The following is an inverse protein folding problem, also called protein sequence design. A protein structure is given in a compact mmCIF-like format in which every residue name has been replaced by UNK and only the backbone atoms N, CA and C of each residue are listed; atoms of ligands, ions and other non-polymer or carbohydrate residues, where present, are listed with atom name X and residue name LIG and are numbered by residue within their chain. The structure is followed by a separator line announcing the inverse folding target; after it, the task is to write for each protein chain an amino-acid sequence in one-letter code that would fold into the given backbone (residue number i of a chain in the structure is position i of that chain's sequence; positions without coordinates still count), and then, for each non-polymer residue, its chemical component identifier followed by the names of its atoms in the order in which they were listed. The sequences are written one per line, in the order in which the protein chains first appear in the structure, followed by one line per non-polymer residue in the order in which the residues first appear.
data_IF_250142720320
#
_entry.id   IF_250142720320
#
_cell.length_a   1.000
_cell.length_b   1.000
_cell.length_c   1.000
_cell.angle_alpha   90.00
_cell.angle_beta   90.00
_cell.angle_gamma   90.00
#
_symmetry.space_group_name_H-M   'P 1'
#
loop_
_entity.id
_entity.type
_entity.pdbx_description
1 polymer ?
#
# COMPACT_ATOMS: atom_id res chain seq x y z
N UNK A 1 -12.67 5.60 -2.05
CA UNK A 1 -12.80 3.77 -2.34
C UNK A 1 -14.32 3.87 -2.63
N UNK A 2 -14.11 2.50 -3.47
CA UNK A 2 -16.11 2.71 -4.87
C UNK A 2 -16.68 2.52 -3.18
N UNK A 3 -17.95 2.97 -3.50
CA UNK A 3 -19.03 2.53 -3.38
C UNK A 3 -19.52 0.70 -3.15
N UNK A 4 -19.34 0.60 -4.42
CA UNK A 4 -19.57 -0.74 -4.51
C UNK A 4 -18.81 -1.80 -3.87
N UNK A 5 -17.37 -1.75 -3.65
CA UNK A 5 -16.19 -2.43 -2.84
C UNK A 5 -16.71 -2.15 -1.52
N UNK A 6 -16.88 -1.28 -1.01
CA UNK A 6 -17.37 -1.35 0.66
C UNK A 6 -19.13 -1.74 0.64
N UNK A 7 -19.78 -1.82 -0.18
CA UNK A 7 -20.55 -2.43 0.21
C UNK A 7 -20.73 -3.98 0.07
N UNK A 8 -20.18 -4.16 -0.83
CA UNK A 8 -19.29 -5.87 -0.70
C UNK A 8 -18.88 -6.39 0.48
N UNK A 9 -17.45 -5.61 0.95
CA UNK A 9 -16.93 -5.88 2.05
C UNK A 9 -18.00 -5.92 3.36
N UNK A 10 -19.24 -4.90 3.02
CA UNK A 10 -19.90 -4.75 4.45
C UNK A 10 -20.60 -5.87 4.32
N UNK A 11 -21.72 -6.31 3.14
CA UNK A 11 -21.96 -7.65 2.92
C UNK A 11 -21.06 -8.74 3.80
N UNK A 12 -19.87 -8.96 3.18
CA UNK A 12 -19.02 -10.08 3.63
C UNK A 12 -18.62 -10.24 5.14
N UNK A 13 -18.74 -8.93 5.70
CA UNK A 13 -18.34 -9.25 7.15
C UNK A 13 -19.75 -9.49 7.55
N UNK A 14 -20.71 -9.24 7.24
CA UNK A 14 -22.11 -9.47 7.99
C UNK A 14 -22.32 -10.53 7.71
N UNK A 15 -22.09 -11.68 6.63
CA UNK A 15 -21.78 -12.63 6.61
C UNK A 15 -21.08 -13.73 7.47
N UNK A 16 -20.03 -13.41 7.79
CA UNK A 16 -18.55 -13.93 8.97
C UNK A 16 -19.40 -13.93 10.03
N UNK A 17 -20.08 -12.80 10.66
CA UNK A 17 -20.40 -12.59 12.04
C UNK A 17 -21.93 -13.44 12.11
N UNK A 18 -22.69 -13.81 11.01
CA UNK A 18 -23.82 -14.47 11.14
C UNK A 18 -23.19 -15.95 11.05
N UNK A 19 -22.62 -16.35 10.32
CA UNK A 19 -21.83 -17.60 10.15
C UNK A 19 -21.16 -17.97 11.65
N UNK A 20 -20.19 -17.30 12.23
CA UNK A 20 -20.07 -17.48 13.47
C UNK A 20 -20.89 -17.82 14.50
N UNK A 21 -21.60 -16.86 14.61
CA UNK A 21 -23.28 -17.85 15.54
C UNK A 21 -24.04 -18.70 15.29
N UNK A 22 -23.67 -18.84 14.16
CA UNK A 22 -24.50 -20.20 13.47
C UNK A 22 -23.77 -20.92 14.06
N UNK A 23 -22.68 -21.18 13.72
CA UNK A 23 -21.54 -22.21 14.28
C UNK A 23 -21.35 -22.51 16.05
N UNK A 24 -21.97 -21.51 17.34
CA UNK A 24 -22.46 -21.35 18.20
C UNK A 24 -23.51 -22.08 18.50
N UNK A 25 -24.35 -21.58 17.53
CA UNK A 25 -25.38 -22.21 17.63
C UNK A 25 -25.56 -23.94 17.31
N UNK A 26 -24.93 -24.76 16.37
CA UNK A 26 -24.84 -25.68 15.87
C UNK A 26 -23.70 -26.42 17.46
N UNK A 27 -23.09 -25.76 17.90
CA UNK A 27 -22.30 -26.23 19.12
C UNK A 27 -23.15 -26.23 20.21
N UNK A 28 -24.48 -26.11 20.27
CA UNK A 28 -25.73 -25.97 21.26
C UNK A 28 -24.84 -24.94 22.50
N UNK A 29 -24.39 -23.71 21.84
CA UNK A 29 -24.35 -22.89 22.99
C UNK A 29 -25.62 -22.11 23.68
N UNK A 30 -26.19 -22.14 25.15
CA UNK A 30 -27.22 -21.43 25.54
C UNK A 30 -27.14 -20.06 25.19
N UNK A 31 -28.40 -19.81 25.51
CA UNK A 31 -28.81 -18.68 24.91
C UNK A 31 -27.90 -17.17 25.93
N UNK A 32 -28.38 -17.86 27.33
CA UNK A 32 -27.71 -17.22 28.53
C UNK A 32 -26.25 -17.15 28.28
N UNK A 33 -25.49 -18.10 27.84
CA UNK A 33 -24.19 -18.41 28.06
C UNK A 33 -23.73 -17.66 26.57
N UNK A 34 -24.18 -17.64 25.80
CA UNK A 34 -23.98 -16.75 24.99
C UNK A 34 -23.76 -14.93 25.21
N UNK A 35 -25.30 -14.90 25.79
CA UNK A 35 -25.42 -13.48 26.60
C UNK A 35 -24.44 -13.08 27.30
N UNK A 36 -23.79 -13.73 28.43
CA UNK A 36 -22.64 -13.69 29.06
C UNK A 36 -21.52 -13.09 28.21
N UNK A 37 -21.25 -13.83 27.24
CA UNK A 37 -19.96 -13.83 26.44
C UNK A 37 -19.95 -12.31 25.75
N UNK A 38 -21.07 -11.58 25.12
CA UNK A 38 -21.41 -10.61 24.09
C UNK A 38 -21.91 -9.25 24.97
N UNK A 39 -22.35 -9.59 25.93
CA UNK A 39 -23.32 -8.51 27.02
C UNK A 39 -22.48 -8.20 28.45
N UNK A 40 -21.77 -9.29 28.91
CA UNK A 40 -20.91 -9.19 30.39
C UNK A 40 -19.61 -9.90 30.35
N UNK A 41 -19.16 -9.15 28.91
CA UNK A 41 -17.92 -9.51 28.91
C UNK A 41 -16.78 -10.86 29.46
N UNK A 42 -17.79 -12.36 29.29
CA UNK A 42 -17.69 -13.26 29.74
C UNK A 42 -16.49 -14.04 28.60
N UNK A 43 -15.67 -14.58 28.90
CA UNK A 43 -14.34 -15.42 28.14
C UNK A 43 -15.42 -17.08 27.24
N UNK A 44 -15.11 -17.22 26.49
CA UNK A 44 -15.03 -18.95 25.96
C UNK A 44 -14.44 -19.54 26.84
N UNK A 45 -15.16 -20.77 27.36
CA UNK A 45 -14.60 -21.84 28.18
C UNK A 45 -14.51 -23.12 26.96
N UNK A 46 -13.58 -23.85 27.19
CA UNK A 46 -13.29 -25.23 26.08
C UNK A 46 -14.52 -25.92 26.35
N UNK A 47 -15.37 -25.43 27.54
CA UNK A 47 -16.87 -26.61 27.17
C UNK A 47 -17.68 -26.13 26.70
N UNK A 48 -17.35 -24.69 26.34
CA UNK A 48 -18.56 -24.09 25.65
C UNK A 48 -18.28 -24.69 23.73
N UNK A 49 -17.11 -24.83 23.69
CA UNK A 49 -16.69 -24.94 22.06
C UNK A 49 -16.23 -26.60 21.89
N UNK A 50 -16.36 -27.20 22.56
CA UNK A 50 -15.68 -28.64 22.28
C UNK A 50 -14.18 -28.38 21.54
N UNK A 51 -13.74 -27.47 21.82
CA UNK A 51 -12.30 -26.98 21.13
C UNK A 51 -11.48 -25.88 21.50
N UNK A 52 -10.57 -25.65 21.72
CA UNK A 52 -9.45 -24.51 22.54
C UNK A 52 -10.69 -23.02 22.29
N UNK A 53 -10.90 -21.96 22.85
CA UNK A 53 -11.62 -21.38 22.06
C UNK A 53 -11.06 -20.39 21.50
N UNK A 54 -9.28 -20.26 21.33
CA UNK A 54 -8.15 -19.43 20.42
C UNK A 54 -8.39 -19.57 19.42
N UNK A 55 -8.51 -21.15 19.06
CA UNK A 55 -8.41 -21.72 17.79
C UNK A 55 -9.85 -21.55 16.61
N UNK A 56 -11.07 -21.78 18.10
CA UNK A 56 -12.17 -21.22 17.75
C UNK A 56 -12.95 -20.07 17.21
N UNK A 57 -11.93 -19.07 17.61
CA UNK A 57 -12.76 -17.95 17.51
C UNK A 57 -11.33 -17.26 16.26
N UNK A 58 -10.26 -18.11 16.11
CA UNK A 58 -9.19 -17.81 14.69
C UNK A 58 -10.21 -18.52 13.55
N UNK A 59 -10.53 -19.68 13.60
CA UNK A 59 -11.56 -20.60 12.60
C UNK A 59 -12.34 -19.93 11.66
N UNK A 60 -13.17 -19.17 12.76
CA UNK A 60 -14.65 -19.09 12.53
C UNK A 60 -14.94 -17.16 12.69
N UNK A 61 -13.75 -16.83 13.02
CA UNK A 61 -14.00 -14.87 12.84
C UNK A 61 -12.78 -14.30 12.87
N UNK A 62 -11.64 -14.82 12.93
CA UNK A 62 -10.40 -13.90 12.64
C UNK A 62 -9.56 -14.27 11.09
N UNK A 63 -9.71 -15.65 10.84
CA UNK A 63 -9.13 -15.57 9.75
C UNK A 63 -10.65 -15.38 8.65
N UNK A 64 -11.15 -15.38 8.52
CA UNK A 64 -12.55 -15.21 7.48
C UNK A 64 -12.56 -13.26 7.72
N UNK A 65 -12.40 -12.38 8.76
CA UNK A 65 -12.59 -11.25 8.81
C UNK A 65 -11.58 -10.86 8.59
N UNK A 66 -10.40 -11.34 8.45
CA UNK A 66 -8.98 -10.73 7.68
C UNK A 66 -8.82 -10.87 5.95
N UNK A 67 -9.43 -12.07 5.53
CA UNK A 67 -10.09 -12.59 4.24
C UNK A 67 -10.70 -11.38 3.73
N UNK A 68 -11.90 -10.69 4.33
CA UNK A 68 -12.34 -9.55 4.13
C UNK A 68 -11.95 -8.29 3.76
N UNK A 69 -10.82 -8.13 5.45
CA UNK A 69 -10.29 -7.32 5.11
C UNK A 69 -8.88 -6.83 3.91
N UNK A 70 -9.02 -8.00 3.63
CA UNK A 70 -8.02 -8.38 1.99
C UNK A 70 -6.23 -8.58 2.38
N UNK A 71 -6.26 -8.97 3.56
CA UNK A 71 -4.80 -9.48 4.18
C UNK A 71 -4.42 -10.83 3.71
N UNK A 72 -3.50 -10.91 3.28
CA UNK A 72 -2.60 -12.34 3.00
C UNK A 72 -1.70 -12.44 4.17
N UNK A 73 -2.36 -13.58 4.42
CA UNK A 73 -1.37 -13.87 6.01
C UNK A 73 -1.37 -15.35 5.78
N UNK A 74 0.29 -15.50 6.32
CA UNK A 74 0.78 -16.70 6.84
C UNK A 74 0.97 -17.27 8.42
N UNK A 75 -0.06 -17.89 8.62
CA UNK A 75 0.05 -18.60 10.07
C UNK A 75 1.26 -19.12 10.70
N UNK A 76 1.39 -18.81 11.55
CA UNK A 76 2.83 -19.15 12.55
C UNK A 76 3.94 -19.91 11.37
N UNK A 77 4.09 -18.31 11.16
CA UNK A 77 5.81 -18.62 10.09
C UNK A 77 6.79 -19.32 10.84
N UNK A 78 7.41 -19.99 10.03
CA UNK A 78 8.60 -20.21 10.87
C UNK A 78 9.59 -19.89 10.08
N UNK A 79 10.60 -19.87 11.14
CA UNK A 79 11.66 -19.08 11.10
C UNK A 79 13.15 -20.69 11.74
N UNK A 80 14.07 -20.69 10.91
CA UNK A 80 15.03 -21.19 11.04
C UNK A 80 16.10 -20.74 12.30
N UNK A 81 15.38 -22.22 13.37
CA UNK A 81 16.51 -21.98 14.12
C UNK A 81 16.03 -21.67 15.69
N UNK A 82 14.95 -21.05 15.90
CA UNK A 82 13.72 -20.82 16.99
C UNK A 82 12.97 -22.20 17.12
N UNK A 83 12.50 -21.80 18.98
CA UNK A 83 11.52 -22.81 19.40
C UNK A 83 10.24 -22.28 19.00
N UNK A 84 9.29 -23.61 18.82
CA UNK A 84 7.76 -22.89 18.38
C UNK A 84 6.99 -22.05 19.21
N UNK A 85 7.87 -21.63 20.61
CA UNK A 85 7.04 -20.83 21.71
C UNK A 85 7.90 -19.03 21.35
N UNK A 86 7.96 -18.80 20.04
CA UNK A 86 8.98 -17.57 19.79
C UNK A 86 7.99 -16.90 18.78
N UNK A 87 7.15 -17.38 18.11
CA UNK A 87 6.65 -17.07 16.66
C UNK A 87 5.33 -16.07 16.51
N UNK A 88 5.11 -15.35 16.31
CA UNK A 88 3.30 -14.20 16.27
C UNK A 88 2.61 -15.64 15.97
N UNK A 89 1.63 -15.15 16.05
CA UNK A 89 -0.09 -16.35 15.46
C UNK A 89 0.05 -15.95 14.36
N UNK A 90 0.18 -15.02 13.46
CA UNK A 90 0.29 -14.63 11.80
C UNK A 90 1.25 -13.82 11.39
N UNK A 91 1.59 -13.95 10.01
CA UNK A 91 2.63 -12.95 9.31
C UNK A 91 1.55 -12.53 8.22
N UNK A 92 1.37 -10.62 8.11
CA UNK A 92 0.87 -10.19 7.01
C UNK A 92 2.20 -10.01 5.45
N UNK A 93 1.65 -10.59 4.51
CA UNK A 93 2.23 -10.80 3.01
C UNK A 93 2.04 -9.93 2.35
N UNK A 94 1.36 -9.01 2.41
CA UNK A 94 1.03 -8.17 1.31
C UNK A 94 0.53 -6.45 2.05
N UNK A 95 1.47 -6.27 2.99
CA UNK A 95 1.65 -5.27 3.38
C UNK A 95 3.36 -4.75 3.01
N UNK A 96 3.97 -3.71 3.00
CA UNK A 96 5.09 -3.16 2.60
C UNK A 96 6.13 -3.10 3.94
N UNK A 97 5.78 -2.86 4.68
CA UNK A 97 6.00 -3.33 6.43
C UNK A 97 6.19 -4.63 6.88
N UNK A 98 6.89 -4.82 7.42
CA UNK A 98 7.21 -6.05 8.30
C UNK A 98 5.85 -6.42 9.54
N UNK A 99 4.81 -6.54 9.48
CA UNK A 99 3.75 -6.64 10.07
C UNK A 99 3.36 -7.92 10.54
N UNK A 100 3.33 -8.26 11.98
CA UNK A 100 2.69 -9.81 12.22
C UNK A 100 1.54 -9.41 13.16
N UNK A 101 0.72 -10.55 13.48
CA UNK A 101 -0.38 -10.55 14.35
C UNK A 101 0.09 -11.34 15.41
N UNK A 102 -0.71 -11.23 16.94
CA UNK A 102 -1.37 -11.51 17.83
C UNK A 102 -2.60 -11.93 17.92
N UNK A 103 -3.04 -13.23 18.55
CA UNK A 103 -4.60 -13.09 18.79
C UNK A 103 -4.98 -14.00 19.76
N UNK A 104 -6.17 -13.27 20.30
CA UNK A 104 -6.91 -14.07 21.31
C UNK A 104 -8.50 -14.73 21.22
N UNK A 105 -8.74 -15.64 22.71
CA UNK A 105 -9.75 -15.73 22.32
C UNK A 105 -11.00 -14.16 22.66
N UNK A 106 -12.01 -14.06 22.17
CA UNK A 106 -12.88 -12.99 22.66
C UNK A 106 -12.98 -12.44 24.03
N UNK A 107 -12.77 -10.97 24.26
CA UNK A 107 -12.53 -10.28 25.64
C UNK A 107 -11.51 -10.23 26.04
N UNK A 108 -10.28 -10.92 24.81
CA UNK A 108 -8.83 -11.00 25.89
C UNK A 108 -7.90 -10.31 25.47
N UNK A 109 -8.09 -9.02 24.56
CA UNK A 109 -6.96 -8.08 23.93
C UNK A 109 -5.91 -7.93 24.27
N UNK A 110 -6.16 -7.42 25.84
CA UNK A 110 -5.14 -6.89 26.49
C UNK A 110 -3.99 -7.94 26.61
N UNK A 111 -3.90 -9.37 26.81
CA UNK A 111 -3.12 -10.06 26.23
C UNK A 111 -2.56 -10.85 24.95
N UNK A 112 -3.02 -10.35 23.93
CA UNK A 112 -2.35 -10.23 22.40
C UNK A 112 -1.41 -8.93 22.70
N UNK A 113 -2.46 -7.81 22.94
CA UNK A 113 -1.54 -6.72 23.18
C UNK A 113 -0.11 -7.01 23.60
N UNK A 114 -0.54 -7.65 24.84
CA UNK A 114 1.05 -7.74 25.73
C UNK A 114 2.08 -8.85 25.05
N UNK A 115 1.69 -9.58 24.44
CA UNK A 115 2.13 -10.56 23.84
C UNK A 115 2.95 -9.73 22.34
N UNK A 116 2.17 -8.77 22.03
CA UNK A 116 2.67 -8.23 20.82
C UNK A 116 3.82 -7.39 20.87
N UNK A 117 3.48 -6.80 22.46
CA UNK A 117 4.51 -5.85 22.46
C UNK A 117 6.24 -6.74 22.90
N UNK A 118 6.17 -7.56 23.14
CA UNK A 118 7.28 -8.38 22.99
C UNK A 118 8.15 -8.73 22.51
N UNK A 119 7.13 -8.86 20.91
CA UNK A 119 7.14 -9.32 19.52
C UNK A 119 8.25 -8.41 19.29
N UNK A 120 7.41 -7.23 19.24
CA UNK A 120 8.05 -5.70 18.36
C UNK A 120 9.02 -5.54 19.79
N UNK A 121 9.47 -5.73 20.80
CA UNK A 121 10.76 -5.01 21.50
C UNK A 121 11.54 -5.77 21.24
N UNK A 122 11.84 -7.02 21.11
CA UNK A 122 12.92 -8.23 21.05
C UNK A 122 13.17 -8.34 19.32
N UNK A 123 12.63 -7.74 17.99
CA UNK A 123 12.33 -8.73 17.20
C UNK A 123 12.79 -7.18 16.03
N UNK A 124 12.64 -7.58 14.34
CA UNK A 124 12.98 -6.75 13.23
C UNK A 124 11.54 -6.05 12.69
N UNK A 125 10.27 -6.80 13.77
CA UNK A 125 8.99 -6.27 12.99
C UNK A 125 8.72 -4.87 13.31
N UNK A 126 8.29 -3.59 12.54
CA UNK A 126 7.89 -2.47 12.26
C UNK A 126 6.66 -2.24 13.42
N UNK A 127 5.42 -2.63 12.65
CA UNK A 127 3.97 -2.79 13.21
C UNK A 127 3.66 -4.15 13.73
N UNK A 128 2.32 -4.26 14.41
CA UNK A 128 1.60 -5.52 15.07
C UNK A 128 0.07 -5.27 14.83
N UNK A 129 -0.56 -6.60 14.29
CA UNK A 129 -1.87 -6.44 14.64
C UNK A 129 -2.33 -6.83 15.88
N UNK A 130 -3.30 -6.68 16.90
CA UNK A 130 -3.93 -7.13 18.04
C UNK A 130 -5.22 -7.71 17.92
N UNK A 131 -5.71 -8.58 18.14
CA UNK A 131 -6.98 -8.80 18.12
C UNK A 131 -7.63 -10.21 19.04
N UNK A 132 -8.52 -10.02 19.31
CA UNK A 132 -9.35 -11.33 20.17
C UNK A 132 -10.48 -11.78 19.37
N UNK A 133 -10.80 -11.31 18.28
CA UNK A 133 -11.88 -10.83 17.34
C UNK A 133 -13.00 -10.38 17.01
N UNK A 134 -13.44 -9.78 18.44
CA UNK A 134 -14.02 -8.68 18.43
C UNK A 134 -13.32 -7.21 18.68
N UNK A 135 -12.76 -7.20 19.17
CA UNK A 135 -11.88 -5.65 19.16
C UNK A 135 -10.42 -6.21 18.14
N UNK A 136 -9.50 -5.16 17.71
CA UNK A 136 -8.88 -5.35 16.58
C UNK A 136 -8.13 -3.98 16.54
N UNK A 137 -7.26 -4.11 16.65
CA UNK A 137 -5.70 -2.65 16.48
C UNK A 137 -4.63 -2.88 15.33
N UNK A 138 -4.18 -1.85 14.61
CA UNK A 138 -3.00 -1.57 14.42
C UNK A 138 -1.84 -0.89 14.98
N UNK A 139 -1.21 -1.40 15.99
CA UNK A 139 0.38 -0.91 16.80
C UNK A 139 1.63 -0.64 16.06
N UNK A 140 2.39 0.83 15.91
CA UNK A 140 3.51 0.34 16.58
C UNK A 140 4.78 0.50 17.75
N UNK A 141 5.89 0.38 18.30
CA UNK A 141 6.39 0.56 19.78
C UNK A 141 6.39 2.26 19.53
N UNK A 142 6.40 3.07 20.84
CA UNK A 142 6.79 4.20 20.91
C UNK A 142 7.49 4.37 22.78
N UNK A 143 8.08 4.72 22.25
CA UNK A 143 8.83 5.22 23.79
C UNK A 143 8.05 5.83 24.92
N UNK A 144 7.66 5.92 26.32
CA UNK A 144 7.44 6.73 27.05
C UNK A 144 7.95 6.92 28.08
N UNK A 145 8.06 8.59 28.21
CA UNK A 145 8.78 9.16 29.07
C UNK A 145 10.12 8.54 29.85
N UNK A 146 10.92 8.13 28.74
CA UNK A 146 12.70 7.72 29.16
C UNK A 146 12.81 6.10 29.07
N UNK A 147 12.29 5.50 29.35
CA UNK A 147 12.31 4.06 30.07
C UNK A 147 11.70 2.78 29.69
N UNK A 148 9.96 3.23 28.93
CA UNK A 148 9.17 2.00 29.28
C UNK A 148 8.57 2.19 27.64
N UNK A 149 8.63 1.07 27.09
CA UNK A 149 7.89 0.23 25.56
C UNK A 149 6.13 0.53 26.35
N UNK A 150 5.62 1.18 24.63
CA UNK A 150 4.33 1.05 25.06
C UNK A 150 3.47 1.07 22.85
N UNK A 151 2.57 0.48 23.26
CA UNK A 151 2.04 0.26 22.07
C UNK A 151 1.16 1.30 21.74
N UNK A 152 1.39 1.89 20.60
CA UNK A 152 0.94 3.28 19.85
C UNK A 152 -0.07 2.82 18.94
N UNK A 153 -1.18 3.09 18.55
CA UNK A 153 -2.42 2.87 17.97
C UNK A 153 -1.97 3.54 16.34
N UNK A 154 -1.68 2.84 15.45
CA UNK A 154 -1.36 3.37 14.02
C UNK A 154 -2.65 4.14 13.54
N UNK A 155 -3.49 2.95 13.80
CA UNK A 155 -4.76 3.30 13.18
C UNK A 155 -5.60 3.07 14.46
N UNK A 156 -7.48 4.15 14.60
CA UNK A 156 -7.89 3.76 15.31
C UNK A 156 -8.82 2.88 15.86
N UNK A 157 -8.73 1.59 17.27
CA UNK A 157 -8.61 0.46 17.38
C UNK A 157 -10.24 0.38 16.83
N UNK A 158 -10.90 -0.59 16.38
CA UNK A 158 -12.22 -0.51 15.84
C UNK A 158 -12.50 -2.00 16.55
N UNK A 159 -14.10 -2.04 17.06
CA UNK A 159 -14.97 -3.28 17.15
C UNK A 159 -16.05 -4.19 16.32
N UNK A 160 -16.15 -5.10 16.07
CA UNK A 160 -17.17 -5.72 16.03
C UNK A 160 -18.05 -6.46 16.82
N UNK A 161 -18.00 -6.15 18.16
CA UNK A 161 -18.51 -6.58 19.46
C UNK A 161 -20.02 -6.07 19.31
N UNK A 162 -20.09 -4.85 19.09
CA UNK A 162 -21.45 -4.13 18.51
C UNK A 162 -22.28 -4.82 17.32
N UNK A 163 -21.69 -5.11 16.44
CA UNK A 163 -22.38 -5.69 15.43
C UNK A 163 -22.71 -7.17 15.60
N UNK A 164 -21.93 -8.33 16.54
CA UNK A 164 -22.44 -9.47 17.12
C UNK A 164 -23.44 -9.22 17.84
N UNK A 165 -23.59 -8.04 18.77
CA UNK A 165 -24.33 -7.87 19.40
C UNK A 165 -25.70 -7.70 18.66
N UNK A 166 -25.74 -7.28 18.04
CA UNK A 166 -26.72 -6.47 16.81
C UNK A 166 -27.12 -7.89 16.13
N UNK A 167 -26.32 -8.65 15.37
CA UNK A 167 -26.79 -10.17 14.98
C UNK A 167 -27.49 -10.60 15.71
N UNK A 168 -27.13 -10.96 16.73
CA UNK A 168 -27.38 -12.09 17.97
C UNK A 168 -28.72 -11.80 18.42
N UNK A 169 -29.01 -10.36 18.51
CA UNK A 169 -29.92 -9.85 19.06
C UNK A 169 -31.31 -10.04 18.14
N UNK A 170 -31.09 -9.38 16.78
CA UNK A 170 -31.76 -9.82 15.49
C UNK A 170 -32.67 -11.14 15.39
N UNK A 171 -31.22 -12.24 15.38
CA UNK A 171 -31.39 -13.56 15.31
C UNK A 171 -31.99 -14.07 16.54
N UNK A 172 -33.12 -13.37 16.95
CA UNK A 172 -32.96 -13.94 18.70
C UNK A 172 -32.18 -14.65 19.54
N UNK A 173 -30.84 -15.03 19.06
CA UNK A 173 -30.23 -16.13 20.33
C UNK A 173 -30.10 -15.73 21.71
N UNK A 174 -30.03 -14.70 22.22
CA UNK A 174 -29.73 -14.15 23.56
C UNK A 174 -31.36 -13.48 24.10
N UNK A 175 -31.51 -13.78 25.24
CA UNK A 175 -32.69 -13.96 25.79
C UNK A 175 -33.00 -12.29 25.85
N UNK A 176 -32.41 -10.97 25.73
CA UNK A 176 -32.50 -9.80 25.20
C UNK A 176 -32.67 -9.30 23.90
N UNK A 177 -33.70 -8.94 23.20
CA UNK A 177 -33.67 -9.35 21.64
C UNK A 177 -33.96 -7.45 21.25
N UNK A 178 -33.62 -6.45 22.36
CA UNK A 178 -33.99 -5.13 22.11
C UNK A 178 -32.66 -4.45 21.01
N UNK A 179 -33.11 -4.05 20.26
CA UNK A 179 -32.09 -3.29 19.48
C UNK A 179 -32.04 -2.00 19.56
N UNK A 180 -33.20 -1.10 20.70
CA UNK A 180 -32.68 0.09 21.12
C UNK A 180 -31.72 0.38 21.37
N UNK A 181 -30.42 1.28 21.05
CA UNK A 181 -30.09 2.15 21.55
C UNK A 181 -28.19 1.66 20.43
N UNK A 182 -28.38 0.77 20.05
CA UNK A 182 -27.45 0.05 19.19
C UNK A 182 -27.44 1.29 18.08
N UNK A 183 -25.90 1.43 17.37
CA UNK A 183 -25.90 2.13 16.26
C UNK A 183 -26.53 1.18 14.56
N UNK A 184 -26.28 1.81 13.38
CA UNK A 184 -26.88 1.43 12.17
C UNK A 184 -25.64 0.58 11.69
N UNK A 185 -26.22 -0.99 11.66
CA UNK A 185 -25.25 -2.04 11.35
C UNK A 185 -24.39 -1.99 10.29
N UNK A 186 -25.11 -1.72 9.03
CA UNK A 186 -24.30 -1.18 7.57
C UNK A 186 -23.11 0.24 8.19
N UNK A 187 -23.79 1.04 8.95
CA UNK A 187 -22.06 1.98 9.49
C UNK A 187 -20.92 1.25 10.40
N UNK A 188 -21.64 0.54 11.15
CA UNK A 188 -20.59 -0.20 12.10
C UNK A 188 -19.18 -0.62 11.01
N UNK A 189 -19.94 -1.68 10.20
CA UNK A 189 -19.24 -2.63 9.47
C UNK A 189 -18.27 -1.67 8.13
N UNK A 190 -19.31 -0.94 7.22
CA UNK A 190 -18.00 0.09 6.76
C UNK A 190 -16.74 0.93 7.42
N UNK A 191 -17.58 1.67 8.84
CA UNK A 191 -16.40 2.11 9.40
C UNK A 191 -14.84 0.88 9.74
N UNK A 192 -15.48 0.16 10.14
CA UNK A 192 -14.95 -1.19 10.59
C UNK A 192 -13.77 -1.46 9.17
N UNK A 193 -14.34 -1.58 8.07
CA UNK A 193 -13.63 -1.95 6.63
C UNK A 193 -12.89 -1.08 6.36
N UNK A 194 -13.60 0.68 6.25
CA UNK A 194 -12.70 1.00 6.14
C UNK A 194 -11.52 1.70 6.91
N UNK A 195 -11.10 1.17 8.51
CA UNK A 195 -10.01 1.49 9.23
C UNK A 195 -9.12 0.71 9.05
N UNK A 196 -9.90 -0.55 9.29
CA UNK A 196 -9.06 -1.83 9.30
C UNK A 196 -8.66 -2.41 8.06
N UNK A 197 -9.22 -2.12 6.98
CA UNK A 197 -9.05 -2.62 5.34
C UNK A 197 -7.47 -2.50 4.64
N UNK A 198 -7.01 -3.80 4.24
CA UNK A 198 -5.53 -3.73 4.35
C UNK A 198 -4.97 -2.30 3.95
N UNK A 199 -5.96 -1.90 2.66
CA UNK A 199 -5.70 -0.55 1.82
C UNK A 199 -5.29 0.48 2.99
N UNK A 200 -6.10 0.71 3.83
CA UNK A 200 -6.06 1.68 4.67
C UNK A 200 -4.71 1.59 5.83
N UNK A 201 -4.69 0.29 6.29
CA UNK A 201 -3.30 0.15 7.05
C UNK A 201 -2.36 -0.09 6.16
N UNK A 202 -2.56 -0.17 4.93
CA UNK A 202 -1.12 0.04 3.98
C UNK A 202 -0.59 1.30 4.03
N UNK A 203 -1.41 2.18 4.05
CA UNK A 203 -1.42 3.59 4.09
C UNK A 203 -0.39 4.24 5.14
N UNK A 204 -1.05 3.96 6.41
CA UNK A 204 -0.39 3.96 7.63
C UNK A 204 0.74 3.45 7.83
N UNK A 205 1.30 2.27 7.50
CA UNK A 205 2.25 1.39 7.67
C UNK A 205 3.34 2.20 6.68
N UNK A 206 3.16 2.54 5.94
CA UNK A 206 3.65 2.57 4.43
C UNK A 206 4.44 4.35 4.47
N UNK A 207 4.22 5.33 5.33
CA UNK A 207 4.74 7.03 5.45
C UNK A 207 3.62 7.25 3.86
N UNK A 208 2.58 7.10 3.07
CA UNK A 208 2.38 6.96 2.17
C UNK A 208 1.49 8.48 1.98
N UNK A 209 1.00 8.74 2.87
CA UNK A 209 0.84 10.57 3.14
C UNK A 209 2.17 11.36 3.19
N UNK A 210 3.01 10.55 3.91
CA UNK A 210 4.11 11.93 4.17
C UNK A 210 5.19 11.64 2.56
N UNK A 211 4.66 10.57 1.67
CA UNK A 211 5.24 10.23 0.30
C UNK A 211 4.59 11.10 -0.68
N UNK A 212 2.97 11.09 -0.22
CA UNK A 212 2.22 12.37 -1.24
C UNK A 212 2.68 13.50 -0.83
N UNK A 213 2.66 14.27 -0.04
CA UNK A 213 3.15 14.88 0.67
C UNK A 213 4.47 15.45 0.01
N UNK A 214 5.42 14.59 -0.30
CA UNK A 214 6.94 14.56 -0.49
C UNK A 214 6.76 14.56 -2.19
N UNK A 215 5.73 14.05 -2.90
CA UNK A 215 5.34 14.08 -4.21
C UNK A 215 5.21 15.40 -4.22
N UNK A 216 3.96 16.53 -3.80
CA UNK A 216 3.50 17.63 -4.03
C UNK A 216 4.60 18.73 -3.80
N UNK A 217 5.49 18.72 -2.83
CA UNK A 217 6.27 18.85 -2.53
C UNK A 217 7.51 18.97 -3.89
N UNK A 218 7.59 18.10 -4.01
CA UNK A 218 8.74 17.84 -5.09
C UNK A 218 7.90 18.10 -6.55
N UNK A 219 6.96 18.48 -6.98
CA UNK A 219 6.12 19.20 -8.04
C UNK A 219 6.31 20.53 -7.97
N UNK A 220 5.33 20.91 -7.30
CA UNK A 220 5.34 22.38 -7.07
C UNK A 220 5.80 23.47 -5.51
N UNK A 221 5.97 22.33 -4.57
CA UNK A 221 6.61 23.03 -3.33
C UNK A 221 5.38 23.20 -2.60
N UNK A 222 3.84 22.82 -2.73
CA UNK A 222 3.04 23.04 -1.58
C UNK A 222 3.57 21.73 -1.09
N UNK A 223 3.81 21.43 0.35
CA UNK A 223 3.85 20.31 1.62
C UNK A 223 4.26 20.60 2.67
N UNK A 224 3.50 20.01 3.65
CA UNK A 224 3.37 20.83 5.01
C UNK A 224 4.89 20.31 5.74
N UNK A 225 5.49 19.16 4.92
CA UNK A 225 6.25 18.25 6.04
C UNK A 225 8.10 19.31 5.74
N UNK A 226 8.26 19.88 4.66
CA UNK A 226 9.29 20.85 4.53
C UNK A 226 10.36 20.15 4.22
N UNK A 227 10.50 18.35 3.19
CA UNK A 227 11.35 17.79 3.45
C UNK A 227 12.78 18.31 3.00
N UNK A 228 13.70 17.68 4.02
CA UNK A 228 15.20 18.24 3.54
C UNK A 228 16.04 17.64 2.52
N UNK A 229 16.51 18.42 1.34
CA UNK A 229 16.87 18.07 0.27
C UNK A 229 15.86 18.15 -1.24
N UNK A 230 14.98 18.95 -1.24
CA UNK A 230 14.59 19.71 -2.31
C UNK A 230 14.51 21.12 -2.40
N UNK A 231 15.38 21.40 -3.00
CA UNK A 231 15.82 23.13 -2.46
C UNK A 231 14.91 23.67 -3.57
N UNK A 232 14.02 23.40 -4.84
CA UNK A 232 13.32 23.80 -6.02
C UNK A 232 12.79 22.71 -6.36
N UNK A 233 11.41 23.39 -6.89
CA UNK A 233 10.17 22.63 -6.86
C UNK A 233 10.21 22.16 -8.98
N UNK A 234 10.31 21.28 -8.96
CA UNK A 234 10.37 20.25 -10.60
C UNK A 234 9.49 21.16 -11.29
N UNK A 235 8.64 21.91 -11.68
CA UNK A 235 7.84 22.33 -12.22
C UNK A 235 8.48 24.12 -12.45
N UNK A 236 9.17 24.79 -11.32
CA UNK A 236 9.94 25.52 -11.83
C UNK A 236 11.49 25.71 -12.01
N UNK A 237 11.60 24.41 -12.59
CA UNK A 237 12.56 23.81 -12.82
C UNK A 237 12.58 23.68 -14.48
N UNK A 238 11.80 23.70 -14.81
CA UNK A 238 11.06 23.34 -16.06
C UNK A 238 11.21 24.30 -17.08
N UNK A 239 12.49 23.97 -17.93
CA UNK A 239 12.54 24.78 -19.45
C UNK A 239 11.40 24.24 -20.24
N UNK A 240 10.39 25.08 -20.54
CA UNK A 240 9.51 24.89 -21.53
C UNK A 240 9.39 26.03 -22.60
N UNK A 241 9.01 25.93 -23.98
CA UNK A 241 9.09 26.50 -25.31
C UNK A 241 7.66 27.68 -24.70
N UNK A 242 8.43 28.72 -25.64
CA UNK A 242 8.09 30.12 -25.58
C UNK A 242 6.03 30.21 -25.49
N UNK A 243 5.69 30.64 -24.62
CA UNK A 243 4.05 30.77 -24.35
C UNK A 243 3.35 29.57 -23.34
N UNK A 244 4.15 28.68 -23.28
CA UNK A 244 3.92 27.58 -22.38
C UNK A 244 3.42 27.86 -20.91
N UNK A 245 2.10 27.86 -20.59
CA UNK A 245 1.69 27.98 -18.70
C UNK A 245 2.53 27.59 -17.97
N UNK A 246 2.29 27.91 -16.68
CA UNK A 246 2.36 27.26 -15.31
C UNK A 246 1.69 25.68 -15.34
N UNK A 247 0.71 25.32 -15.75
CA UNK A 247 -0.39 24.35 -15.66
C UNK A 247 0.64 23.10 -16.56
N UNK A 248 1.04 23.31 -17.68
CA UNK A 248 1.54 22.88 -18.70
C UNK A 248 2.99 22.18 -18.16
N UNK A 249 3.91 23.29 -17.80
CA UNK A 249 4.98 22.67 -17.02
C UNK A 249 4.48 22.10 -16.14
N UNK A 250 3.50 22.12 -14.99
CA UNK A 250 3.52 21.22 -14.00
C UNK A 250 2.69 19.53 -14.77
N UNK A 251 1.67 19.61 -15.36
CA UNK A 251 1.86 18.43 -15.91
C UNK A 251 3.13 18.03 -16.60
N UNK A 252 4.23 18.68 -16.89
CA UNK A 252 5.61 18.23 -17.83
C UNK A 252 5.94 17.21 -16.07
N UNK A 253 6.32 18.15 -15.14
CA UNK A 253 6.77 17.88 -14.19
C UNK A 253 6.24 16.60 -13.53
N UNK A 254 5.33 16.78 -13.45
CA UNK A 254 3.98 14.83 -13.33
C UNK A 254 5.08 13.58 -13.90
N UNK A 255 4.65 14.40 -15.18
CA UNK A 255 4.80 12.95 -16.45
C UNK A 255 6.03 12.19 -16.17
N UNK A 256 7.60 13.24 -15.80
CA UNK A 256 8.75 13.19 -15.81
C UNK A 256 8.51 12.38 -14.49
N UNK A 257 7.99 12.83 -12.91
CA UNK A 257 8.07 12.27 -12.36
C UNK A 257 7.86 10.88 -12.01
N UNK A 258 6.41 10.53 -12.62
CA UNK A 258 5.95 9.47 -13.35
C UNK A 258 6.64 7.96 -13.76
N UNK A 259 7.54 8.60 -15.10
CA UNK A 259 8.36 8.21 -16.19
C UNK A 259 9.31 7.60 -15.06
N UNK A 260 10.30 8.29 -14.69
CA UNK A 260 11.23 7.58 -13.44
C UNK A 260 11.17 6.73 -12.62
N UNK A 261 9.37 7.00 -11.87
CA UNK A 261 8.94 6.02 -11.09
C UNK A 261 8.79 4.77 -11.71
N UNK A 262 8.67 4.70 -12.97
CA UNK A 262 8.37 3.46 -14.03
C UNK A 262 9.87 2.88 -13.96
N UNK A 263 10.66 3.98 -14.84
CA UNK A 263 12.10 3.50 -14.80
C UNK A 263 12.60 2.80 -13.75
N UNK A 264 12.47 3.22 -12.33
CA UNK A 264 12.70 2.65 -11.05
C UNK A 264 11.98 1.46 -10.64
N UNK A 265 11.15 0.67 -11.14
CA UNK A 265 10.02 0.03 -10.87
C UNK A 265 10.88 -1.02 -11.68
N UNK A 266 10.82 -0.91 -13.21
CA UNK A 266 11.57 -1.80 -13.86
C UNK A 266 12.90 -2.08 -14.04
N UNK A 267 14.27 -1.49 -13.29
CA UNK A 267 15.23 -1.80 -12.96
C UNK A 267 14.98 -2.89 -11.45
N UNK A 268 13.99 -2.68 -10.98
CA UNK A 268 14.17 -3.10 -9.34
C UNK A 268 13.25 -4.72 -9.74
N UNK A 269 12.45 -5.01 -11.15
CA UNK A 269 12.12 -6.16 -11.64
C UNK A 269 13.21 -6.39 -12.52
N UNK A 270 14.55 -6.07 -12.56
CA UNK A 270 15.55 -6.78 -13.35
C UNK A 270 15.26 -6.63 -15.18
N UNK A 271 14.22 -5.79 -15.26
CA UNK A 271 13.92 -5.55 -16.80
C UNK A 271 14.92 -4.51 -17.60
N UNK A 272 15.33 -3.33 -16.61
CA UNK A 272 15.92 -2.99 -17.15
C UNK A 272 17.26 -2.56 -16.50
N UNK A 273 18.30 -2.33 -16.81
CA UNK A 273 20.04 -2.21 -15.95
C UNK A 273 20.35 -0.60 -16.22
N UNK A 274 18.99 0.34 -16.48
CA UNK A 274 20.34 1.61 -16.07
C UNK A 274 20.06 2.22 -14.61
N UNK A 275 21.06 2.90 -14.03
CA UNK A 275 21.14 3.46 -13.08
C UNK A 275 21.22 5.04 -12.58
N UNK A 276 20.28 5.91 -12.99
CA UNK A 276 19.85 6.81 -12.80
C UNK A 276 20.55 7.72 -11.95
N UNK A 277 20.51 7.51 -10.73
CA UNK A 277 21.47 8.07 -10.01
C UNK A 277 22.74 8.39 -10.29
N UNK A 278 24.06 7.05 -10.41
CA UNK A 278 24.84 6.98 -10.64
C UNK A 278 24.98 7.46 -12.22
N UNK A 279 24.26 7.54 -13.31
CA UNK A 279 24.74 8.10 -13.93
C UNK A 279 24.65 9.31 -14.64
N UNK A 280 23.34 9.99 -13.45
CA UNK A 280 23.87 11.27 -13.12
C UNK A 280 24.76 12.05 -12.50
N UNK A 281 25.52 11.06 -11.95
CA UNK A 281 26.81 11.35 -10.84
C UNK A 281 27.99 11.45 -11.73
N UNK A 282 28.06 10.31 -12.33
CA UNK A 282 28.61 10.81 -14.10
C UNK A 282 28.53 12.14 -15.39
N UNK A 283 27.54 12.28 -15.36
CA UNK A 283 26.85 13.52 -15.99
C UNK A 283 27.60 14.84 -15.38
N UNK A 284 27.24 14.94 -13.77
CA UNK A 284 27.85 16.19 -13.60
C UNK A 284 28.90 15.87 -12.84
N UNK A 285 30.24 15.15 -13.94
CA UNK A 285 31.59 15.42 -13.39
C UNK A 285 32.40 15.65 -14.45
N UNK A 286 33.29 16.74 -14.35
CA UNK A 286 33.67 16.93 -15.27
C UNK A 286 33.68 17.78 -16.24
N UNK A 287 34.04 17.58 -17.60
CA UNK A 287 33.33 18.19 -19.01
C UNK A 287 32.06 17.79 -19.68
N UNK A 288 31.53 16.77 -18.88
CA UNK A 288 30.34 15.93 -19.53
C UNK A 288 29.26 16.92 -19.19
N UNK A 289 29.51 17.75 -17.48
CA UNK A 289 28.09 18.65 -17.31
C UNK A 289 27.88 20.09 -18.29
N UNK A 290 29.14 20.26 -19.10
CA UNK A 290 28.50 21.55 -20.68
C UNK A 290 27.93 20.48 -21.98
N UNK A 291 27.46 19.07 -21.66
CA UNK A 291 27.27 18.78 -23.16
C UNK A 291 25.75 19.12 -23.08
N UNK A 292 25.03 19.28 -22.09
CA UNK A 292 23.70 19.66 -22.33
C UNK A 292 23.08 19.28 -20.43
N UNK A 293 21.65 19.65 -20.24
CA UNK A 293 21.05 18.86 -19.11
C UNK A 293 21.63 17.05 -18.79
N UNK A 294 21.35 16.74 -17.61
CA UNK A 294 21.09 15.53 -18.01
C UNK A 294 19.88 15.02 -18.48
N UNK A 295 18.54 15.48 -18.67
CA UNK A 295 17.29 15.40 -18.91
C UNK A 295 17.64 15.23 -20.56
N UNK A 296 17.94 16.22 -21.02
CA UNK A 296 18.25 16.49 -22.80
C UNK A 296 19.19 15.81 -23.06
N UNK A 297 20.52 15.28 -22.27
CA UNK A 297 21.37 13.83 -22.69
C UNK A 297 21.14 12.90 -22.39
N UNK A 298 20.29 12.27 -21.85
CA UNK A 298 20.42 11.04 -21.08
C UNK A 298 18.39 10.46 -21.02
N UNK A 299 17.76 11.42 -20.20
CA UNK A 299 16.94 11.33 -20.05
C UNK A 299 15.66 11.09 -21.23
N UNK A 300 15.73 11.80 -21.97
CA UNK A 300 15.11 12.50 -23.09
C UNK A 300 15.62 11.13 -24.03
N UNK A 301 16.63 10.90 -24.94
CA UNK A 301 17.04 10.29 -25.49
C UNK A 301 16.81 8.39 -25.03
N UNK A 302 16.95 7.91 -23.71
CA UNK A 302 16.23 7.01 -22.51
C UNK A 302 14.60 7.28 -22.82
N UNK A 303 13.84 7.66 -23.05
CA UNK A 303 12.24 7.95 -23.04
C UNK A 303 11.89 7.70 -24.30
N UNK A 304 12.21 8.69 -25.34
CA UNK A 304 11.85 8.75 -26.89
C UNK A 304 12.25 8.14 -27.87
N UNK A 305 13.71 7.56 -27.73
CA UNK A 305 14.51 6.98 -28.88
C UNK A 305 14.51 5.31 -28.55
N UNK A 306 14.15 5.34 -27.08
CA UNK A 306 14.49 3.58 -26.53
C UNK A 306 13.60 3.30 -25.88
N UNK A 307 12.85 3.22 -25.00
CA UNK A 307 11.64 3.08 -24.03
C UNK A 307 9.98 2.62 -25.23
N UNK A 308 10.24 4.53 -25.93
CA UNK A 308 8.98 4.78 -26.68
C UNK A 308 8.97 3.79 -28.37
N UNK A 309 10.08 3.14 -28.82
CA UNK A 309 10.44 3.07 -29.76
C UNK A 309 10.94 1.70 -30.29
N UNK A 310 10.01 0.20 -30.84
CA UNK A 310 10.82 -0.56 -31.96
C UNK A 310 12.20 -0.79 -31.75
N UNK A 311 12.91 -2.07 -31.24
CA UNK A 311 13.67 -2.63 -31.20
C UNK A 311 14.61 -2.37 -32.44
N UNK A 312 13.47 -2.72 -33.64
CA UNK A 312 14.57 -3.08 -34.81
C UNK A 312 14.26 -1.44 -35.70
N UNK A 313 13.92 -0.09 -35.01
CA UNK A 313 14.17 1.30 -35.23
C UNK A 313 14.93 1.96 -34.68
N UNK A 314 15.74 1.23 -33.82
CA UNK A 314 16.46 2.50 -32.82
C UNK A 314 17.60 2.38 -33.59
N UNK A 315 18.40 3.59 -33.10
CA UNK A 315 19.75 3.72 -33.40
C UNK A 315 20.75 3.17 -32.44
N UNK A 316 21.68 2.63 -32.57
CA UNK A 316 23.12 2.42 -32.00
C UNK A 316 22.64 3.54 -30.30
N UNK A 317 22.21 2.88 -29.32
CA UNK A 317 22.08 3.53 -28.13
C UNK A 317 22.86 2.88 -26.82
N UNK A 318 22.85 3.50 -26.08
CA UNK A 318 23.83 3.35 -24.73
C UNK A 318 23.06 2.46 -23.38
N UNK A 319 21.89 2.14 -24.02
CA UNK A 319 21.44 1.63 -22.98
C UNK A 319 21.01 -0.12 -22.52
N UNK A 320 21.79 -0.42 -23.80
CA UNK A 320 21.99 -2.00 -24.08
C UNK A 320 20.99 -2.58 -24.79
N UNK A 321 19.85 -2.99 -24.46
CA UNK A 321 18.83 -3.71 -24.96
C UNK A 321 17.44 -3.69 -24.13
N UNK A 322 17.20 -2.84 -23.65
CA UNK A 322 15.73 -2.72 -22.92
C UNK A 322 14.86 -3.02 -23.62
N UNK A 323 13.67 -3.20 -23.09
CA UNK A 323 12.22 -3.52 -24.22
C UNK A 323 11.45 -2.26 -24.53
N UNK A 324 10.83 -2.28 -25.52
CA UNK A 324 9.32 -1.62 -26.02
C UNK A 324 8.28 -1.57 -25.35
N UNK A 325 8.30 -0.10 -24.83
CA UNK A 325 6.92 0.26 -24.18
C UNK A 325 5.97 0.94 -24.75
N UNK A 326 4.97 0.22 -25.84
CA UNK A 326 3.70 0.60 -26.51
C UNK A 326 2.83 1.21 -26.25
N UNK A 327 2.80 2.18 -24.54
CA UNK A 327 1.55 2.12 -24.09
C UNK A 327 1.67 3.71 -23.69
N UNK A 328 2.59 4.69 -24.07
CA UNK A 328 2.06 5.62 -24.26
C UNK A 328 2.84 7.01 -22.75
N UNK A 329 2.91 5.91 -21.86
CA UNK A 329 4.21 7.31 -20.94
C UNK A 329 5.53 7.63 -21.58
N UNK A 330 5.71 6.96 -22.37
CA UNK A 330 6.73 7.43 -23.17
C UNK A 330 6.65 7.72 -24.03
N UNK A 331 5.71 8.05 -24.54
CA UNK A 331 5.44 9.02 -26.00
C UNK A 331 5.33 10.43 -25.23
N UNK A 332 5.43 11.18 -26.27
CA UNK A 332 4.91 12.72 -26.30
C UNK A 332 3.65 13.14 -26.03
N UNK A 333 3.03 13.33 -24.80
CA UNK A 333 1.75 13.49 -24.95
C UNK A 333 1.51 15.28 -24.60
N UNK A 334 2.66 16.11 -24.36
CA UNK A 334 2.46 17.34 -24.04
C UNK A 334 2.65 18.38 -25.55
N UNK A 335 2.17 19.24 -26.12
CA UNK A 335 2.69 20.20 -27.07
C UNK A 335 4.08 20.97 -27.42
N UNK A 336 4.48 19.93 -28.45
CA UNK A 336 6.06 20.52 -28.47
C UNK A 336 6.80 19.90 -27.49
N UNK A 337 6.35 18.76 -26.59
CA UNK A 337 7.01 18.22 -25.34
C UNK A 337 8.61 17.92 -25.93
N UNK A 338 9.18 17.39 -26.93
CA UNK A 338 10.88 17.46 -27.70
C UNK A 338 11.60 18.78 -27.24
N UNK A 339 10.54 19.78 -26.95
CA UNK A 339 11.50 21.39 -26.77
C UNK A 339 11.90 21.50 -24.85
N UNK A 340 11.16 21.13 -24.34
CA UNK A 340 11.54 20.56 -23.27
C UNK A 340 12.73 20.55 -22.58
N UNK A 341 13.08 20.81 -21.60
CA UNK A 341 14.12 20.54 -20.78
C UNK A 341 14.31 20.89 -19.32
N UNK A 342 15.32 20.25 -18.47
CA UNK A 342 15.22 20.63 -16.87
C UNK A 342 16.47 20.62 -16.79
N UNK A 343 16.38 21.57 -15.54
CA UNK A 343 17.54 21.83 -14.80
C UNK A 343 18.47 20.93 -14.20
N UNK A 344 19.44 20.80 -14.48
CA UNK A 344 20.58 19.86 -13.75
C UNK A 344 20.23 19.41 -11.93
N UNK A 345 20.23 20.95 -11.40
CA UNK A 345 20.20 21.48 -10.38
C UNK A 345 18.97 20.56 -9.20
N UNK A 346 18.04 20.63 -10.13
CA UNK A 346 16.78 19.62 -9.34
C UNK A 346 16.86 18.00 -9.53
N UNK A 347 17.62 18.27 -10.49
CA UNK A 347 17.67 16.24 -10.83
C UNK A 347 18.23 15.77 -10.07
N UNK A 348 19.56 16.28 -9.34
CA UNK A 348 20.16 15.54 -7.99
C UNK A 348 19.06 15.12 -6.90
N UNK A 349 18.36 15.93 -6.50
CA UNK A 349 17.18 16.04 -5.15
C UNK A 349 16.14 15.37 -6.05
N UNK A 350 15.72 14.98 -6.97
CA UNK A 350 14.57 14.36 -7.38
C UNK A 350 15.24 12.86 -7.30
N UNK A 351 16.28 12.67 -7.57
CA UNK A 351 16.64 11.48 -8.06
C UNK A 351 17.32 10.77 -6.43
N UNK A 352 17.71 11.43 -5.91
CA UNK A 352 18.52 11.41 -4.48
C UNK A 352 17.35 11.14 -3.36
N UNK A 353 16.41 11.72 -2.99
CA UNK A 353 15.86 12.40 -2.33
C UNK A 353 14.13 11.41 -2.63
N UNK A 354 13.85 11.89 -3.44
CA UNK A 354 12.64 10.90 -3.94
C UNK A 354 12.49 9.25 -4.93
N UNK A 355 13.45 9.41 -5.87
CA UNK A 355 13.38 8.30 -6.36
C UNK A 355 14.49 7.48 -5.64
N UNK A 356 15.29 7.10 -5.07
CA UNK A 356 16.28 6.43 -4.52
C UNK A 356 15.99 6.34 -2.79
N UNK A 357 15.44 7.71 -2.06
CA UNK A 357 14.98 7.79 -1.06
C UNK A 357 13.81 7.06 -0.42
N UNK A 358 12.77 7.14 -1.01
CA UNK A 358 11.62 6.22 -0.97
C UNK A 358 11.28 5.58 -2.24
N UNK A 359 12.67 4.83 -2.66
CA UNK A 359 12.62 3.38 -3.56
C UNK A 359 11.32 2.39 -3.10
N UNK A 360 11.09 2.33 -1.81
CA UNK A 360 9.84 1.25 -1.45
C UNK A 360 8.57 1.58 -2.33
N UNK A 361 8.42 2.61 -1.39
CA UNK A 361 6.94 3.77 -1.80
C UNK A 361 6.98 3.53 -3.21
N UNK A 362 7.81 4.34 -4.13
CA UNK A 362 7.88 4.29 -5.62
C UNK A 362 7.98 3.33 -6.09
N UNK A 363 8.30 2.15 -6.04
CA UNK A 363 8.23 1.03 -6.42
C UNK A 363 6.61 0.15 -6.32
N UNK A 364 6.47 0.40 -5.27
CA UNK A 364 4.76 0.03 -4.78
C UNK A 364 3.95 0.93 -5.38
N UNK A 365 3.78 2.07 -5.65
CA UNK A 365 3.39 2.93 -6.17
C UNK A 365 2.78 3.10 -7.84
N UNK A 366 4.52 2.90 -8.50
CA UNK A 366 4.22 3.01 -10.20
C UNK A 366 4.17 1.26 -10.67
N UNK A 367 3.62 0.31 -9.48
CA UNK A 367 3.22 -1.18 -10.18
C UNK A 367 1.47 -0.45 -10.31
N UNK A 368 1.10 0.17 -9.52
CA UNK A 368 -0.47 0.44 -9.25
C UNK A 368 -1.29 1.39 -10.33
N UNK A 369 -0.04 2.20 -10.52
CA UNK A 369 -0.72 2.76 -11.98
C UNK A 369 0.53 4.30 -12.28
N UNK A 370 -0.10 5.66 -12.21
CA UNK A 370 0.31 6.91 -12.37
C UNK A 370 0.60 7.41 -10.88
N UNK A 371 1.65 8.11 -10.51
CA UNK A 371 1.49 8.31 -8.46
C UNK A 371 0.37 9.33 -8.80
N UNK A 372 0.26 10.30 -9.72
CA UNK A 372 -0.89 11.66 -10.06
C UNK A 372 -2.56 10.66 -9.54
N UNK A 373 -2.61 8.80 -10.19
CA UNK A 373 -3.81 8.34 -9.86
C UNK A 373 -4.16 7.46 -8.54
N UNK A 374 -3.00 7.64 -8.13
CA UNK A 374 -2.77 7.15 -6.54
C UNK A 374 -2.98 8.27 -5.68
N UNK A 375 -2.83 9.81 -6.01
CA UNK A 375 -2.97 10.86 -4.93
C UNK A 375 -4.23 11.09 -5.36
N UNK A 376 -4.69 10.82 -6.81
CA UNK A 376 -6.47 11.05 -6.55
C UNK A 376 -7.15 10.59 -5.49
N UNK A 377 -6.85 8.76 -5.49
CA UNK A 377 -7.81 8.25 -4.53
C UNK A 377 -7.27 8.36 -3.01
N UNK A 378 -6.54 9.42 -2.69
CA UNK A 378 -6.48 9.70 -1.20
C UNK A 378 -7.20 10.88 -0.71
N UNK A 379 -8.54 11.48 -1.49
CA UNK A 379 -9.45 12.54 -1.39
C UNK A 379 -9.14 14.10 -0.56
N UNK A 380 -8.06 13.62 -1.18
CA UNK A 380 -7.33 15.16 -1.48
C UNK A 380 -7.26 16.23 -2.99
N UNK A 381 -8.56 16.73 -3.19
CA UNK A 381 -8.84 17.37 -4.58
C UNK A 381 -8.51 18.08 -5.34
N UNK A 382 -7.88 19.19 -4.40
CA UNK A 382 -7.00 20.41 -4.77
C UNK A 382 -6.50 20.71 -6.25
N UNK A 383 -5.24 19.71 -5.37
CA UNK A 383 -4.04 19.56 -6.48
C UNK A 383 -4.80 18.38 -7.72
N UNK A 384 -4.91 17.04 -7.01
CA UNK A 384 -5.79 16.03 -8.22
C UNK A 384 -6.75 16.77 -8.89
N UNK A 385 -7.44 17.46 -8.45
CA UNK A 385 -8.67 18.42 -9.32
C UNK A 385 -7.79 19.38 -10.54
N UNK A 386 -7.06 20.20 -10.37
CA UNK A 386 -6.02 20.99 -11.57
C UNK A 386 -5.65 20.06 -12.30
N UNK A 387 -5.07 19.20 -11.41
CA UNK A 387 -3.93 17.89 -12.97
C UNK A 387 -5.20 17.15 -13.19
N UNK A 388 -6.66 16.53 -12.76
CA UNK A 388 -7.54 16.23 -13.31
C UNK A 388 -8.00 16.85 -14.65
N UNK A 389 -8.31 18.13 -14.95
CA UNK A 389 -8.63 18.70 -16.16
C UNK A 389 -7.59 18.47 -16.98
N UNK A 390 -6.78 18.42 -16.59
CA UNK A 390 -5.16 17.83 -17.42
C UNK A 390 -4.88 16.66 -18.15
N UNK A 391 -5.40 15.45 -17.24
CA UNK A 391 -4.37 14.34 -17.47
C UNK A 391 -6.20 12.90 -18.02
N UNK A 392 -6.96 13.22 -17.96
CA UNK A 392 -8.01 12.58 -18.62
C UNK A 392 -8.02 11.10 -20.23
N UNK A 393 -7.15 12.22 -20.60
CA UNK A 393 -6.44 11.11 -21.93
C UNK A 393 -5.04 10.53 -21.39
N UNK A 394 -4.75 11.00 -20.25
CA UNK A 394 -3.32 10.16 -19.90
C UNK A 394 -3.64 8.64 -19.65
N UNK A 395 -4.19 8.92 -18.43
CA UNK A 395 -4.93 7.74 -17.42
C UNK A 395 -4.94 6.42 -18.18
N UNK A 396 -6.12 6.71 -19.17
CA UNK A 396 -6.72 5.79 -19.96
C UNK A 396 -5.33 4.66 -20.42
N UNK A 397 -4.32 5.48 -21.42
CA UNK A 397 -2.94 5.08 -22.05
C UNK A 397 -2.42 4.36 -20.98
N UNK A 398 -1.99 4.72 -19.17
CA UNK A 398 -1.62 4.07 -18.68
C UNK A 398 -2.10 2.58 -18.42
N UNK A 399 -3.50 2.68 -18.37
CA UNK A 399 -3.90 1.58 -17.44
C UNK A 399 -3.49 0.57 -19.00
N UNK A 400 -3.67 0.57 -20.25
CA UNK A 400 -3.23 -0.12 -21.37
C UNK A 400 -1.73 -0.50 -21.41
N UNK A 401 -0.86 0.26 -20.68
CA UNK A 401 0.71 -0.30 -20.22
C UNK A 401 0.80 -0.76 -19.15
N UNK A 402 0.05 -0.57 -18.37
CA UNK A 402 0.22 -1.56 -16.97
C UNK A 402 -0.27 -3.26 -17.50
N UNK A 403 -1.59 -3.30 -18.81
CA UNK A 403 -2.25 -4.43 -18.60
C UNK A 403 -1.08 -4.80 -20.11
N UNK A 404 -0.33 -4.27 -20.95
CA UNK A 404 0.54 -4.80 -21.86
C UNK A 404 1.46 -5.59 -21.00
N UNK A 405 2.19 -4.93 -20.19
CA UNK A 405 3.84 -4.74 -19.51
C UNK A 405 3.09 -6.65 -18.67
N UNK A 406 2.20 -6.55 -18.17
CA UNK A 406 1.77 -7.91 -17.17
C UNK A 406 1.32 -9.07 -18.34
N UNK A 407 1.10 -8.76 -19.28
CA UNK A 407 0.51 -9.53 -20.19
C UNK A 407 2.12 -10.24 -20.56
N UNK A 408 2.98 -9.34 -21.11
CA UNK A 408 4.54 -9.57 -21.38
C UNK A 408 5.31 -10.26 -20.97
N UNK A 409 4.99 -9.91 -19.46
CA UNK A 409 5.99 -9.94 -18.72
C UNK A 409 5.39 -11.65 -17.98
N UNK A 410 4.68 -11.98 -17.89
CA UNK A 410 4.28 -13.63 -18.06
C UNK A 410 4.73 -14.75 -18.82
N UNK A 411 4.55 -14.44 -20.31
CA UNK A 411 5.10 -15.11 -20.80
C UNK A 411 6.99 -15.10 -20.80
N UNK A 412 7.52 -14.24 -20.47
CA UNK A 412 9.30 -14.12 -20.34
C UNK A 412 9.64 -14.77 -19.00
N UNK A 413 9.03 -14.64 -18.26
CA UNK A 413 9.12 -15.52 -17.07
C UNK A 413 8.83 -16.78 -16.93
N UNK A 414 7.70 -17.52 -17.50
CA UNK A 414 7.85 -18.92 -17.77
C UNK A 414 8.71 -19.17 -19.04
N UNK A 415 9.37 -18.33 -19.98
CA UNK A 415 10.44 -18.93 -20.80
C UNK A 415 12.00 -19.16 -20.32
N UNK A 416 12.00 -18.54 -18.59
CA UNK A 416 13.27 -18.49 -18.00
C UNK A 416 13.11 -19.66 -16.91
N UNK A 417 12.09 -19.78 -16.66
CA UNK A 417 11.22 -21.48 -15.62
C UNK A 417 11.63 -22.82 -16.44
N UNK A 418 11.43 -22.65 -17.93
CA UNK A 418 11.34 -24.07 -18.72
C UNK A 418 12.68 -24.18 -19.82
N UNK A 419 13.56 -23.54 -19.93
CA UNK A 419 15.07 -23.63 -20.21
C UNK A 419 15.82 -23.67 -19.72
N UNK A 420 15.85 -24.36 -18.05
CA UNK A 420 16.74 -25.14 -16.96
C UNK A 420 16.59 -26.38 -16.57
N UNK A 421 15.80 -27.15 -17.66
CA UNK A 421 15.55 -28.79 -17.72
C UNK A 421 16.84 -29.03 -19.07
N UNK A 422 17.31 -29.08 -19.29
CA UNK A 422 18.46 -30.04 -20.07
C UNK A 422 20.31 -29.60 -19.84
N UNK A 423 20.67 -30.15 -18.86
CA UNK A 423 21.91 -30.60 -19.45
C UNK A 423 22.59 -31.11 -18.17
#
# INVERSE_FOLDING_TARGET
MDSAIVDGAVSDLRAVVEDFLDELADRNLSADRLGEIIEADAEFEGADLRQFPERFVEDHLIWPVLDVLGYAVTPRPDSPGQSREEYPDFRVDNLPAMVIGENKSVNDIETSKTELLDYLDNTRYEYGIATDGFQWGVYEIAETDGRSLALEPIVEPQSLKQVVQYVAREGRMVPYADLNGLPELDGLLATFFQNLGHHHVRRATGGLSDFHDLYAETIIGEGDYNHNGIDTPLAEAVDAPAGTGEAEKTAFAALLLDRLTFVRLMRDRGVLKVKLHEEWSHHNKGLNRFQGSFYDTHLKPLFYDVLSEPKGEREEDKFGNPPHFAGGLFEPVLHDEGAYDVSDDVMQDVLTVFIEGESRTVINEGARGSLLESYRATEEPDLAGRMAEWYADLTRVYETELAYVEENISPTLRRHSIGAIDD
#
